data_IF_969516946557
#
_entry.id   IF_969516946557
#
_cell.length_a   1.000
_cell.length_b   1.000
_cell.length_c   1.000
_cell.angle_alpha   90.00
_cell.angle_beta   90.00
_cell.angle_gamma   90.00
#
_symmetry.space_group_name_H-M   'P 1'
#
loop_
_entity.id
_entity.type
_entity.pdbx_description
1 polymer ?
#
# COMPACT_ATOMS: atom_id res chain seq x y z
N UNK A 1 -8.16 20.93 -13.77
CA UNK A 1 -8.70 20.39 -14.34
C UNK A 1 -10.12 20.60 -14.00
N UNK A 2 -10.77 20.55 -13.10
CA UNK A 2 -11.80 21.10 -13.29
C UNK A 2 -11.99 22.78 -13.19
N UNK A 3 -11.10 23.17 -11.87
CA UNK A 3 -10.76 24.49 -12.03
C UNK A 3 -10.05 25.38 -13.22
N UNK A 4 -10.28 24.59 -14.44
CA UNK A 4 -9.67 25.12 -15.48
C UNK A 4 -11.37 24.97 -16.77
N UNK A 5 -11.97 24.96 -16.41
CA UNK A 5 -13.50 25.20 -16.88
C UNK A 5 -13.07 26.22 -17.52
N UNK A 6 -13.74 27.00 -18.82
CA UNK A 6 -13.73 28.40 -18.89
C UNK A 6 -15.19 29.09 -18.39
N UNK A 7 -14.29 30.00 -18.20
CA UNK A 7 -15.29 30.80 -17.67
C UNK A 7 -15.84 30.62 -16.23
N UNK A 8 -15.17 29.71 -15.47
CA UNK A 8 -14.99 29.47 -13.86
C UNK A 8 -14.33 30.46 -13.03
N UNK A 9 -13.50 31.22 -13.51
CA UNK A 9 -12.94 32.15 -12.81
C UNK A 9 -13.29 33.64 -12.36
N UNK A 10 -14.40 33.35 -12.94
CA UNK A 10 -15.80 34.67 -12.79
C UNK A 10 -16.07 34.31 -11.22
N UNK A 11 -15.92 33.26 -10.96
CA UNK A 11 -16.85 32.84 -9.99
C UNK A 11 -15.71 31.90 -8.27
N UNK A 12 -15.20 33.22 -7.71
CA UNK A 12 -13.96 32.99 -7.01
C UNK A 12 -14.77 32.33 -5.72
N UNK A 13 -15.64 32.37 -5.40
CA UNK A 13 -16.49 31.38 -4.45
C UNK A 13 -16.74 29.55 -4.73
N UNK A 14 -16.22 30.00 -5.87
CA UNK A 14 -15.70 28.33 -5.98
C UNK A 14 -15.16 27.27 -5.46
N UNK A 15 -15.05 26.46 -4.80
CA UNK A 15 -14.30 26.10 -3.97
C UNK A 15 -14.33 24.48 -3.90
N UNK A 16 -13.27 23.83 -5.15
CA UNK A 16 -13.71 22.84 -5.36
C UNK A 16 -13.15 21.54 -4.46
N UNK A 17 -12.12 21.96 -3.66
CA UNK A 17 -11.68 21.43 -2.51
C UNK A 17 -12.82 21.12 -1.20
N UNK A 18 -13.89 21.78 -1.01
CA UNK A 18 -14.45 21.16 -0.50
C UNK A 18 -15.66 20.51 -0.69
N UNK A 19 -15.94 20.06 -1.93
CA UNK A 19 -17.21 19.18 -2.78
C UNK A 19 -16.63 18.21 -3.34
N UNK A 20 -14.90 18.44 -3.57
CA UNK A 20 -14.42 16.79 -4.19
C UNK A 20 -13.30 16.14 -2.49
N UNK A 21 -13.75 15.04 -2.07
CA UNK A 21 -13.41 13.84 -1.66
C UNK A 21 -12.85 12.61 -1.83
N UNK A 22 -12.28 12.15 -0.62
CA UNK A 22 -11.56 10.61 -1.00
C UNK A 22 -12.43 9.50 -1.83
N UNK A 23 -13.58 10.25 -1.47
CA UNK A 23 -15.01 9.02 -1.92
C UNK A 23 -15.49 9.43 -2.80
N UNK A 24 -15.69 10.72 -4.01
CA UNK A 24 -15.90 11.08 -5.10
C UNK A 24 -14.98 11.34 -6.09
N UNK A 25 -13.85 11.80 -5.90
CA UNK A 25 -12.90 12.55 -6.70
C UNK A 25 -12.41 11.10 -8.19
N UNK A 26 -12.68 9.91 -7.71
CA UNK A 26 -12.47 8.72 -8.52
C UNK A 26 -13.76 8.43 -9.61
N UNK A 27 -14.70 9.49 -9.18
CA UNK A 27 -16.28 9.01 -10.12
C UNK A 27 -16.58 10.09 -11.01
N UNK A 28 -16.25 10.22 -12.33
CA UNK A 28 -16.32 10.89 -13.04
C UNK A 28 -18.18 11.63 -12.97
N UNK A 29 -19.14 10.73 -12.68
CA UNK A 29 -20.61 11.30 -13.04
C UNK A 29 -20.55 11.60 -11.31
N UNK A 30 -19.97 11.82 -10.25
CA UNK A 30 -20.00 12.76 -8.90
C UNK A 30 -20.18 14.13 -9.60
N UNK A 31 -18.56 14.03 -10.33
CA UNK A 31 -17.85 15.54 -10.42
C UNK A 31 -18.71 16.19 -11.69
N UNK A 32 -19.52 15.23 -12.32
CA UNK A 32 -20.56 15.89 -13.23
C UNK A 32 -21.17 16.54 -12.71
N UNK A 33 -22.17 15.74 -11.20
CA UNK A 33 -23.16 16.40 -10.64
C UNK A 33 -22.91 17.72 -9.94
N UNK A 34 -21.56 17.62 -8.94
CA UNK A 34 -21.37 18.76 -8.73
C UNK A 34 -21.16 19.65 -9.78
N UNK A 35 -20.63 19.94 -10.37
CA UNK A 35 -20.55 21.07 -11.41
C UNK A 35 -22.09 21.03 -12.28
N UNK A 36 -23.02 20.60 -12.30
CA UNK A 36 -24.55 20.73 -12.49
C UNK A 36 -24.93 21.39 -11.45
N UNK A 37 -24.44 20.93 -10.50
CA UNK A 37 -25.43 21.78 -9.04
C UNK A 37 -24.54 23.04 -9.01
N UNK A 38 -23.24 22.83 -9.33
CA UNK A 38 -22.72 24.47 -9.57
C UNK A 38 -23.54 25.47 -10.25
N UNK A 39 -23.70 24.53 -11.47
CA UNK A 39 -24.43 26.00 -12.45
C UNK A 39 -26.03 26.29 -11.86
N UNK A 40 -26.88 25.31 -11.64
CA UNK A 40 -28.10 25.87 -11.10
C UNK A 40 -27.95 27.05 -9.95
N UNK A 41 -26.95 26.83 -8.71
CA UNK A 41 -26.85 27.74 -8.16
C UNK A 41 -25.92 28.98 -8.91
N UNK A 42 -25.20 29.40 -9.64
CA UNK A 42 -24.24 30.47 -10.49
C UNK A 42 -24.72 30.91 -11.10
N UNK A 43 -25.41 30.44 -12.44
CA UNK A 43 -25.83 30.81 -13.96
C UNK A 43 -27.22 31.19 -13.37
N UNK A 44 -27.69 32.61 -13.76
CA UNK A 44 -28.76 33.03 -13.97
C UNK A 44 -29.19 33.47 -15.63
N UNK A 45 -30.34 33.25 -15.99
CA UNK A 45 -30.73 33.35 -17.52
C UNK A 45 -30.91 34.75 -17.54
N UNK A 46 -30.48 35.85 -17.16
CA UNK A 46 -30.84 36.81 -17.09
C UNK A 46 -28.78 37.35 -17.59
N UNK A 47 -27.92 36.68 -17.34
CA UNK A 47 -26.34 36.68 -17.12
C UNK A 47 -25.65 35.71 -17.52
N UNK A 48 -26.13 35.78 -18.94
CA UNK A 48 -24.47 34.42 -19.49
C UNK A 48 -23.38 34.64 -19.30
N UNK A 49 -22.56 34.15 -18.84
CA UNK A 49 -21.41 34.37 -18.53
C UNK A 49 -20.48 32.77 -19.32
N UNK A 50 -19.36 32.64 -20.18
CA UNK A 50 -18.80 31.73 -20.77
C UNK A 50 -19.16 30.22 -20.22
N UNK A 51 -19.03 30.38 -18.69
CA UNK A 51 -18.96 29.08 -17.86
C UNK A 51 -20.72 27.81 -17.94
N UNK A 52 -21.53 29.14 -17.96
CA UNK A 52 -22.89 28.92 -17.62
C UNK A 52 -23.57 28.88 -19.30
N UNK A 53 -23.06 28.95 -20.36
CA UNK A 53 -23.36 28.79 -21.60
C UNK A 53 -22.58 27.56 -22.07
N UNK A 54 -21.23 27.34 -21.72
CA UNK A 54 -20.69 25.87 -21.59
C UNK A 54 -21.50 24.61 -21.47
N UNK A 55 -21.65 25.12 -19.91
CA UNK A 55 -22.54 24.19 -18.90
C UNK A 55 -23.80 23.85 -19.34
N UNK A 56 -24.73 24.70 -19.91
CA UNK A 56 -26.24 25.06 -20.59
C UNK A 56 -25.99 24.15 -21.51
N UNK A 57 -25.28 24.99 -22.87
CA UNK A 57 -25.53 24.34 -24.17
C UNK A 57 -24.68 22.84 -24.88
N UNK A 58 -23.42 22.36 -23.19
CA UNK A 58 -22.95 21.22 -23.34
C UNK A 58 -24.33 19.78 -23.44
N UNK A 59 -24.25 19.31 -24.29
CA UNK A 59 -24.66 17.51 -24.64
C UNK A 59 -24.39 17.05 -23.12
N UNK A 60 -23.66 17.17 -22.27
CA UNK A 60 -22.92 16.78 -21.24
C UNK A 60 -21.63 15.81 -21.78
N UNK A 61 -20.99 16.23 -22.99
CA UNK A 61 -19.92 15.15 -23.48
C UNK A 61 -18.72 16.04 -22.90
N UNK A 62 -18.57 17.18 -23.06
CA UNK A 62 -17.47 18.21 -22.78
C UNK A 62 -17.20 17.92 -21.18
N UNK A 63 -18.41 18.15 -20.59
CA UNK A 63 -18.38 17.94 -18.66
C UNK A 63 -17.77 16.70 -18.35
N UNK A 64 -18.39 15.42 -18.75
CA UNK A 64 -18.18 14.12 -18.53
C UNK A 64 -16.86 13.75 -19.42
N UNK A 65 -16.15 14.30 -20.18
CA UNK A 65 -14.87 14.17 -20.65
C UNK A 65 -13.70 15.21 -19.95
N UNK A 66 -14.32 16.59 -19.25
CA UNK A 66 -13.34 16.91 -17.80
C UNK A 66 -13.43 16.10 -16.87
N UNK A 67 -14.35 15.81 -16.72
CA UNK A 67 -14.78 15.01 -15.29
C UNK A 67 -14.15 14.02 -14.90
N UNK A 68 -13.88 13.23 -16.29
CA UNK A 68 -13.15 12.34 -16.74
C UNK A 68 -11.81 12.26 -16.91
N UNK A 69 -11.41 12.87 -17.09
CA UNK A 69 -9.62 13.69 -16.80
C UNK A 69 -9.51 14.26 -15.50
N UNK A 70 -10.34 15.27 -14.94
CA UNK A 70 -10.05 14.93 -13.46
C UNK A 70 -9.53 13.94 -12.70
N UNK A 71 -10.78 13.17 -13.11
CA UNK A 71 -11.27 11.62 -12.27
C UNK A 71 -9.73 11.06 -12.22
N UNK A 72 -9.28 10.98 -13.83
CA UNK A 72 -8.12 9.98 -14.34
C UNK A 72 -6.63 10.95 -13.62
N UNK A 73 -6.59 12.15 -13.56
CA UNK A 73 -5.66 12.98 -12.92
C UNK A 73 -5.64 12.78 -11.18
N UNK A 74 -6.24 12.60 -10.68
CA UNK A 74 -6.77 12.21 -8.88
C UNK A 74 -6.66 11.29 -8.79
N UNK A 75 -6.48 9.96 -9.46
CA UNK A 75 -6.59 8.79 -9.48
C UNK A 75 -4.85 8.69 -9.55
N UNK A 76 -4.32 9.01 -10.59
CA UNK A 76 -2.42 9.05 -10.86
C UNK A 76 -2.11 9.34 -9.86
N UNK A 77 -2.54 10.58 -9.26
CA UNK A 77 -2.09 11.74 -8.10
C UNK A 77 -1.88 10.73 -6.50
N UNK A 78 -3.15 10.16 -6.44
CA UNK A 78 -3.23 9.32 -5.37
C UNK A 78 -2.97 7.92 -5.43
N UNK A 79 -2.01 7.23 -6.49
CA UNK A 79 -1.26 6.36 -6.67
C UNK A 79 0.39 6.78 -6.51
N UNK A 80 0.38 7.65 -7.10
CA UNK A 80 2.00 7.91 -7.22
C UNK A 80 2.37 8.37 -5.85
N UNK A 81 1.39 8.60 -4.58
CA UNK A 81 1.70 8.72 -3.47
C UNK A 81 1.62 7.94 -2.54
N UNK A 82 0.62 6.77 -2.86
CA UNK A 82 0.43 5.70 -2.42
C UNK A 82 1.67 4.41 -2.31
N UNK A 83 1.98 4.10 -3.81
CA UNK A 83 3.36 3.57 -4.31
C UNK A 83 4.23 3.44 -3.56
N UNK A 84 4.95 4.34 -3.46
CA UNK A 84 6.65 4.69 -2.48
C UNK A 84 5.78 4.33 -0.97
N UNK A 85 4.36 4.67 -0.36
CA UNK A 85 4.40 3.96 1.27
C UNK A 85 3.91 2.59 0.74
N UNK A 86 3.61 2.08 0.49
CA UNK A 86 2.98 0.61 -0.11
C UNK A 86 4.49 -0.05 -0.38
N UNK A 87 5.24 0.61 -1.56
CA UNK A 87 6.40 0.03 -0.94
C UNK A 87 7.49 -0.47 0.09
N UNK A 88 7.52 0.95 0.46
CA UNK A 88 7.92 0.73 1.93
C UNK A 88 7.52 -0.18 2.82
N UNK A 89 6.37 -0.11 3.28
CA UNK A 89 5.67 -1.16 3.87
C UNK A 89 6.34 -2.56 3.66
N UNK A 90 5.91 -2.94 2.12
CA UNK A 90 6.49 -4.12 1.95
C UNK A 90 7.50 -4.05 2.27
N UNK A 91 9.10 -3.41 1.78
CA UNK A 91 10.29 -3.56 2.17
C UNK A 91 10.58 -3.80 3.49
N UNK A 92 9.85 -3.11 4.64
CA UNK A 92 10.29 -3.12 6.03
C UNK A 92 9.74 -4.07 6.44
N UNK A 93 8.57 -4.38 6.05
CA UNK A 93 8.02 -6.01 6.80
C UNK A 93 8.75 -7.44 5.77
N UNK A 94 9.56 -7.38 4.75
CA UNK A 94 10.07 -8.14 3.93
C UNK A 94 10.95 -8.84 4.99
N UNK A 95 12.26 -7.22 5.06
CA UNK A 95 13.09 -7.15 6.08
C UNK A 95 13.05 -7.80 7.56
N UNK A 96 12.19 -7.53 8.04
CA UNK A 96 11.36 -8.19 8.84
C UNK A 96 11.37 -9.76 9.37
N UNK A 97 10.51 -9.87 7.94
CA UNK A 97 10.35 -11.56 7.98
C UNK A 97 11.76 -11.85 7.55
N UNK A 98 12.42 -11.35 6.86
CA UNK A 98 13.86 -12.26 6.73
C UNK A 98 14.45 -12.38 8.14
N UNK A 99 14.69 -11.48 8.33
CA UNK A 99 15.31 -11.80 10.43
C UNK A 99 14.88 -12.37 10.89
N UNK A 100 13.58 -12.23 11.63
CA UNK A 100 12.77 -13.82 11.92
C UNK A 100 12.85 -15.15 11.55
N UNK A 101 13.50 -14.94 10.01
CA UNK A 101 13.56 -16.75 9.46
C UNK A 101 14.83 -16.70 9.95
N UNK A 102 16.22 -15.93 9.64
CA UNK A 102 17.40 -16.04 10.06
C UNK A 102 17.75 -16.26 11.41
N UNK A 103 17.40 -15.39 12.51
CA UNK A 103 17.49 -15.79 13.88
C UNK A 103 16.65 -17.15 14.63
N UNK A 104 15.62 -17.93 13.55
CA UNK A 104 15.60 -19.18 13.88
C UNK A 104 16.21 -19.83 13.30
N UNK A 105 16.91 -19.94 11.76
CA UNK A 105 17.57 -20.76 11.65
C UNK A 105 19.25 -20.94 12.35
N UNK A 106 19.49 -19.46 12.34
CA UNK A 106 20.69 -19.57 13.83
C UNK A 106 20.46 -20.57 15.11
N UNK A 107 19.56 -20.05 15.52
CA UNK A 107 19.61 -21.39 17.01
C UNK A 107 19.25 -22.97 16.30
N UNK A 108 18.52 -23.13 15.03
CA UNK A 108 18.33 -24.77 14.89
C UNK A 108 19.89 -25.02 14.24
N UNK A 109 20.89 -24.06 14.24
CA UNK A 109 22.12 -25.05 13.79
C UNK A 109 23.07 -24.68 15.17
N UNK A 110 23.05 -24.32 16.01
CA UNK A 110 23.71 -23.72 17.20
C UNK A 110 23.41 -25.57 18.02
N UNK A 111 21.35 -25.71 18.07
CA UNK A 111 20.99 -27.13 18.91
C UNK A 111 22.04 -27.82 17.77
N UNK A 112 22.11 -28.14 16.55
CA UNK A 112 22.64 -29.45 16.29
C UNK A 112 24.19 -29.36 16.00
N UNK A 113 24.73 -28.57 16.31
CA UNK A 113 26.14 -28.52 16.93
C UNK A 113 26.14 -29.16 18.07
N UNK A 114 25.57 -28.71 19.22
CA UNK A 114 25.55 -28.94 20.80
C UNK A 114 25.12 -30.65 20.21
N UNK A 115 23.97 -31.07 20.00
CA UNK A 115 23.55 -32.41 19.64
C UNK A 115 24.59 -33.36 18.91
N UNK A 116 25.28 -33.08 18.38
CA UNK A 116 26.54 -33.59 17.39
C UNK A 116 27.94 -33.97 18.27
N UNK A 117 28.16 -32.72 18.63
CA UNK A 117 29.62 -33.04 19.94
C UNK A 117 28.75 -33.53 21.21
N UNK A 118 27.31 -33.74 21.77
CA UNK A 118 27.12 -34.08 22.88
C UNK A 118 27.03 -35.87 22.17
N UNK A 119 26.27 -36.12 20.90
CA UNK A 119 26.44 -37.97 20.51
C UNK A 119 27.86 -38.10 20.81
N UNK A 120 29.01 -37.28 20.50
CA UNK A 120 30.49 -37.38 20.06
C UNK A 120 30.88 -38.20 21.57
N UNK A 121 30.49 -37.11 22.08
CA UNK A 121 30.85 -36.98 23.87
C UNK A 121 30.54 -38.24 24.68
N UNK A 122 28.63 -38.64 24.43
CA UNK A 122 28.13 -39.59 25.06
C UNK A 122 28.79 -41.13 24.55
N UNK A 123 28.99 -41.04 23.43
CA UNK A 123 29.71 -42.34 22.82
C UNK A 123 31.18 -42.62 23.41
N UNK A 124 31.60 -41.41 23.39
CA UNK A 124 33.07 -41.53 23.81
C UNK A 124 33.25 -42.90 25.80
N UNK A 125 32.34 -42.06 26.03
CA UNK A 125 32.14 -42.06 27.87
C UNK A 125 31.98 -44.06 27.55
N UNK A 126 30.80 -43.97 26.78
CA UNK A 126 29.79 -45.32 26.69
C UNK A 126 30.96 -46.37 26.61
N UNK A 127 32.15 -46.06 25.81
CA UNK A 127 33.15 -47.12 25.28
C UNK A 127 34.26 -47.38 26.15
N UNK A 128 34.25 -46.49 26.85
CA UNK A 128 35.52 -46.19 28.13
C UNK A 128 34.96 -47.66 28.96
N UNK A 129 33.60 -47.14 29.50
CA UNK A 129 32.91 -48.10 30.50
C UNK A 129 32.91 -49.46 30.04
N UNK A 130 32.59 -49.40 28.75
CA UNK A 130 32.67 -51.19 28.26
C UNK A 130 34.23 -51.94 28.41
N UNK A 131 35.22 -51.04 28.12
CA UNK A 131 36.63 -51.32 28.19
C UNK A 131 36.88 -51.96 29.65
N UNK A 132 36.45 -50.68 30.47
CA UNK A 132 36.86 -51.10 31.96
C UNK A 132 36.00 -52.71 32.45
N UNK A 133 34.88 -52.91 32.23
CA UNK A 133 33.94 -54.22 31.96
C UNK A 133 35.02 -55.38 31.54
N UNK A 134 35.47 -55.46 30.62
CA UNK A 134 36.35 -56.12 29.86
C UNK A 134 37.81 -56.40 30.97
N UNK A 135 38.34 -55.77 31.14
CA UNK A 135 39.92 -55.79 32.33
C UNK A 135 39.55 -55.77 33.51
N UNK A 136 38.16 -55.78 33.91
CA UNK A 136 38.12 -56.45 35.73
C UNK A 136 37.47 -57.94 35.36
N UNK A 137 36.98 -58.32 34.51
CA UNK A 137 36.42 -59.76 34.19
C UNK A 137 38.15 -60.83 33.81
N UNK A 138 39.11 -59.98 33.01
CA UNK A 138 40.63 -60.41 32.79
C UNK A 138 40.99 -60.56 33.99
N UNK A 139 40.94 -59.78 34.96
CA UNK A 139 41.35 -59.75 36.06
C UNK A 139 41.14 -60.66 37.36
N UNK A 140 39.92 -61.39 37.29
CA UNK A 140 39.36 -61.95 37.79
C UNK A 140 39.52 -63.43 37.62
N UNK A 141 39.67 -63.78 36.71
CA UNK A 141 40.07 -65.09 36.45
C UNK A 141 41.08 -65.71 36.87
#
# INVERSE_FOLDING_TARGET
MLSSLPGLNRFPSVDFSKMINATNFDRPMELVNIVKGLTNKLCDPSKSNVFCMLSISDDGQFLAKTASGAAQAGITQASSVQAPKVAYIKATTADLSYNMIVSGITIFVIVLVMVIIYLILRYRKKKKMKKKLQYIKLLKE
#
